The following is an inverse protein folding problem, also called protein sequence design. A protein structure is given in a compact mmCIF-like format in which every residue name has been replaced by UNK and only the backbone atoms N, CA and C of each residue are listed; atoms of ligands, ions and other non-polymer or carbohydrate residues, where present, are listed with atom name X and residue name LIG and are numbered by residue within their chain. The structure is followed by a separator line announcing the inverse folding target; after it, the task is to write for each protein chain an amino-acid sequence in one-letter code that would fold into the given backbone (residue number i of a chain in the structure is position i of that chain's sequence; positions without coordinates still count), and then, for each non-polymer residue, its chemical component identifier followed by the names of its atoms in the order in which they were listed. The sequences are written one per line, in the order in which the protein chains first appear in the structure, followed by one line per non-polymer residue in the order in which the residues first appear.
data_IF_485571421218
#
_entry.id   IF_485571421218
#
_cell.length_a   1.000
_cell.length_b   1.000
_cell.length_c   1.000
_cell.angle_alpha   90.00
_cell.angle_beta   90.00
_cell.angle_gamma   90.00
#
_symmetry.space_group_name_H-M   'P 1'
#
loop_
_entity.id
_entity.type
_entity.pdbx_description
1 polymer ?
#
# COMPACT_ATOMS: atom_id res chain seq x y z
N UNK A 1 17.52 81.58 25.83
CA UNK A 1 17.39 82.15 24.11
C UNK A 1 15.94 81.13 23.81
N UNK A 2 14.98 82.20 23.28
CA UNK A 2 13.98 82.44 22.29
C UNK A 2 13.77 80.71 21.76
N UNK A 3 12.84 80.46 21.26
CA UNK A 3 11.14 81.00 21.17
C UNK A 3 10.45 79.85 21.74
N UNK A 4 8.87 80.03 21.89
CA UNK A 4 7.79 79.84 22.09
C UNK A 4 7.34 79.44 20.77
N UNK A 5 6.65 78.95 20.75
CA UNK A 5 5.32 77.77 19.69
C UNK A 5 3.69 77.23 20.13
N UNK A 6 2.89 78.03 20.51
CA UNK A 6 1.27 77.62 20.86
C UNK A 6 0.88 77.03 19.63
N UNK A 7 0.19 76.51 20.13
CA UNK A 7 -1.50 76.34 20.00
C UNK A 7 -2.52 75.10 20.22
N UNK A 8 -3.71 74.87 20.86
CA UNK A 8 -4.72 74.17 20.41
C UNK A 8 -4.68 72.69 20.59
N UNK A 9 -5.28 71.97 21.62
CA UNK A 9 -6.54 71.79 22.32
C UNK A 9 -7.97 71.57 21.33
N UNK A 10 -7.48 70.17 21.81
CA UNK A 10 -9.45 69.58 21.36
C UNK A 10 -9.45 68.51 22.74
N UNK A 11 -11.03 68.93 23.54
CA UNK A 11 -11.59 68.45 24.47
C UNK A 11 -12.62 67.94 24.03
N UNK A 12 -13.14 67.10 25.31
CA UNK A 12 -14.78 66.29 24.88
C UNK A 12 -14.62 64.85 24.48
N UNK A 13 -15.19 64.04 25.50
CA UNK A 13 -16.00 64.08 26.67
C UNK A 13 -16.25 62.12 26.93
N UNK A 14 -16.12 62.45 28.71
CA UNK A 14 -16.00 61.94 30.03
C UNK A 14 -17.73 61.20 29.59
N UNK A 15 -17.70 59.70 30.23
CA UNK A 15 -18.70 59.08 30.98
C UNK A 15 -18.32 57.81 31.29
N UNK A 16 -18.64 58.10 32.84
CA UNK A 16 -18.78 56.65 33.53
C UNK A 16 -19.58 55.89 34.21
N UNK A 17 -19.81 55.37 33.92
CA UNK A 17 -19.95 54.60 35.41
C UNK A 17 -21.37 52.98 35.68
N UNK A 18 -20.69 52.56 36.78
CA UNK A 18 -21.41 51.42 37.59
C UNK A 18 -21.93 50.02 37.24
N UNK A 19 -20.78 49.03 37.71
CA UNK A 19 -21.80 47.70 38.57
C UNK A 19 -22.81 47.76 38.38
N UNK A 20 -22.96 46.16 38.43
CA UNK A 20 -23.71 45.31 39.43
C UNK A 20 -23.27 43.81 39.66
N UNK A 21 -23.48 43.26 40.63
CA UNK A 21 -22.96 41.67 40.84
C UNK A 21 -24.24 41.16 40.73
N UNK A 22 -24.30 40.11 39.38
CA UNK A 22 -25.04 38.65 39.75
C UNK A 22 -24.00 37.57 39.37
N UNK A 23 -24.38 36.24 40.75
CA UNK A 23 -23.97 35.15 40.53
C UNK A 23 -25.26 34.10 39.74
N UNK A 24 -24.98 33.42 38.66
CA UNK A 24 -26.08 32.82 38.51
C UNK A 24 -25.12 31.52 38.12
N UNK A 25 -25.22 30.18 38.87
CA UNK A 25 -25.45 28.70 38.76
C UNK A 25 -26.00 28.47 37.72
N UNK A 26 -25.57 28.83 36.26
CA UNK A 26 -26.32 27.56 35.26
C UNK A 26 -25.35 26.05 34.59
N UNK A 27 -25.85 25.29 35.04
CA UNK A 27 -25.17 23.98 34.75
C UNK A 27 -24.95 24.15 33.25
N UNK A 28 -23.49 24.29 32.76
CA UNK A 28 -23.24 23.80 31.32
C UNK A 28 -22.62 22.18 32.06
N UNK A 29 -23.41 21.69 31.26
CA UNK A 29 -22.89 20.15 30.63
C UNK A 29 -22.16 20.31 29.73
N UNK A 30 -20.54 19.75 30.62
CA UNK A 30 -19.18 19.65 29.37
C UNK A 30 -19.83 18.87 28.39
N UNK A 31 -20.22 19.08 27.06
CA UNK A 31 -19.44 19.00 25.93
C UNK A 31 -18.06 18.22 26.24
N UNK A 32 -18.00 16.91 26.31
CA UNK A 32 -16.71 16.49 26.18
C UNK A 32 -17.44 15.11 24.99
N UNK A 33 -17.71 15.62 23.87
CA UNK A 33 -17.40 15.18 23.10
C UNK A 33 -16.22 14.49 22.41
N UNK A 34 -15.74 13.66 22.48
CA UNK A 34 -14.24 13.00 22.31
C UNK A 34 -14.24 14.01 20.49
N UNK A 35 -13.40 14.36 20.50
CA UNK A 35 -12.27 14.78 19.15
C UNK A 35 -12.32 13.55 18.43
N UNK A 36 -12.78 12.78 17.84
CA UNK A 36 -13.58 11.70 16.89
C UNK A 36 -11.80 12.05 16.00
N UNK A 37 -10.84 11.72 16.11
CA UNK A 37 -9.55 12.17 15.08
C UNK A 37 -10.05 11.90 13.80
N UNK A 38 -9.89 13.15 12.63
CA UNK A 38 -10.29 12.65 11.86
C UNK A 38 -9.30 11.41 11.10
N UNK A 39 -9.38 10.50 10.53
CA UNK A 39 -8.65 9.32 9.57
C UNK A 39 -7.85 10.60 8.88
N UNK A 40 -6.41 10.14 8.89
CA UNK A 40 -5.88 11.12 8.47
C UNK A 40 -4.58 10.75 7.32
N UNK A 41 -4.55 9.15 7.47
CA UNK A 41 -3.68 8.48 6.88
C UNK A 41 -4.64 7.75 5.55
N UNK A 42 -4.00 7.30 4.30
CA UNK A 42 -4.55 6.94 3.24
C UNK A 42 -5.02 5.50 3.81
N UNK A 43 -4.44 4.77 4.44
CA UNK A 43 -4.99 3.29 4.77
C UNK A 43 -5.97 4.10 6.05
N UNK A 44 -6.18 4.92 6.72
CA UNK A 44 -7.15 5.16 7.72
C UNK A 44 -8.44 5.49 6.85
N UNK A 45 -8.54 6.15 5.75
CA UNK A 45 -9.24 6.69 5.07
C UNK A 45 -10.05 5.48 4.02
N UNK A 46 -9.45 4.50 3.67
CA UNK A 46 -9.71 3.23 2.84
C UNK A 46 -9.46 2.07 3.45
N UNK A 47 -9.20 1.85 4.79
CA UNK A 47 -8.99 0.43 5.47
C UNK A 47 -8.66 -0.42 4.42
N UNK A 48 -8.66 -2.03 5.16
CA UNK A 48 -8.76 -2.95 4.38
C UNK A 48 -9.35 -2.96 2.74
N UNK A 49 -8.53 -3.17 1.82
CA UNK A 49 -8.59 -3.52 0.18
C UNK A 49 -9.43 -5.15 -0.09
N UNK A 50 -10.76 -4.68 -0.56
CA UNK A 50 -11.61 -6.58 -1.29
C UNK A 50 -11.36 -5.85 -2.81
N UNK A 51 -11.57 -7.47 -3.20
CA UNK A 51 -11.85 -7.49 -4.61
C UNK A 51 -13.14 -7.47 -4.67
N UNK A 52 -13.87 -7.07 -5.56
CA UNK A 52 -15.24 -6.86 -5.87
C UNK A 52 -15.71 -6.83 -7.42
N UNK A 53 -15.90 -8.11 -8.06
CA UNK A 53 -15.66 -8.58 -9.53
C UNK A 53 -14.69 -8.27 -10.06
N UNK A 54 -13.99 -6.73 -10.83
CA UNK A 54 -13.35 -5.80 -11.49
C UNK A 54 -12.43 -5.15 -11.11
N UNK A 55 -12.67 -4.51 -9.67
CA UNK A 55 -12.59 -3.71 -8.93
C UNK A 55 -11.72 -3.86 -7.82
N UNK A 56 -10.70 -3.78 -7.31
CA UNK A 56 -10.26 -2.89 -5.48
C UNK A 56 -11.41 -2.06 -5.19
N UNK A 57 -11.65 -2.35 -4.11
CA UNK A 57 -12.99 -1.23 -3.42
C UNK A 57 -12.01 -1.25 -1.93
N UNK A 58 -12.41 0.08 -1.26
CA UNK A 58 -12.10 0.22 -0.09
C UNK A 58 -13.04 -0.32 1.01
N UNK A 59 -12.84 -0.02 2.34
CA UNK A 59 -13.80 -0.40 3.13
C UNK A 59 -15.18 0.35 3.31
N UNK A 60 -15.50 0.81 2.94
CA UNK A 60 -16.25 1.88 2.37
C UNK A 60 -17.32 1.00 0.91
N UNK A 61 -16.96 -0.14 0.35
CA UNK A 61 -16.84 -0.75 -1.16
C UNK A 61 -17.12 0.06 -1.89
N UNK A 62 -16.28 1.09 -2.30
CA UNK A 62 -16.06 2.42 -2.99
C UNK A 62 -14.69 2.20 -3.80
N UNK A 63 -15.00 1.43 -4.99
CA UNK A 63 -13.51 1.74 -5.95
C UNK A 63 -12.41 2.67 -6.31
N UNK A 64 -11.17 1.82 -5.92
CA UNK A 64 -10.00 2.76 -5.48
C UNK A 64 -9.06 2.55 -6.42
N UNK A 65 -8.17 3.28 -6.73
CA UNK A 65 -6.93 3.32 -7.24
C UNK A 65 -5.76 4.18 -7.28
N UNK A 66 -4.73 3.21 -6.11
CA UNK A 66 -3.78 4.14 -5.65
C UNK A 66 -2.32 3.82 -6.71
N UNK A 67 -1.56 5.40 -6.54
CA UNK A 67 -0.43 5.11 -7.24
C UNK A 67 1.21 5.51 -6.44
N UNK A 68 2.13 4.92 -6.91
CA UNK A 68 3.25 4.82 -6.30
C UNK A 68 4.67 3.94 -6.73
N UNK A 69 5.17 3.93 -5.77
CA UNK A 69 6.44 3.42 -6.81
C UNK A 69 7.05 2.03 -6.12
N UNK A 70 7.73 1.32 -6.75
CA UNK A 70 8.38 0.14 -6.13
C UNK A 70 10.07 0.51 -6.24
N UNK A 71 10.47 0.06 -5.31
CA UNK A 71 11.89 -0.35 -4.62
C UNK A 71 12.13 -1.09 -5.84
N UNK A 72 13.57 -1.12 -6.10
CA UNK A 72 14.73 -1.78 -7.34
C UNK A 72 14.91 -3.51 -6.32
N UNK A 73 15.42 -4.28 -7.21
CA UNK A 73 15.80 -5.53 -6.80
C UNK A 73 16.34 -5.40 -5.00
N UNK A 74 16.29 -6.15 -4.09
CA UNK A 74 16.68 -6.06 -2.54
C UNK A 74 18.31 -6.88 -2.94
N UNK A 75 18.75 -6.94 -3.75
CA UNK A 75 19.85 -8.50 -3.60
C UNK A 75 20.61 -7.50 -3.29
N UNK A 76 21.67 -8.26 -2.62
CA UNK A 76 23.27 -7.65 -1.84
C UNK A 76 23.74 -7.32 -3.21
N UNK A 77 24.47 -5.92 -3.15
CA UNK A 77 25.58 -5.74 -4.23
C UNK A 77 25.02 -5.17 -5.46
N UNK A 78 23.48 -4.95 -5.60
CA UNK A 78 23.03 -4.60 -6.86
C UNK A 78 22.72 -2.90 -6.73
N UNK A 79 22.96 -2.16 -5.79
CA UNK A 79 22.85 -0.90 -5.55
C UNK A 79 20.74 -0.87 -4.91
N UNK A 80 20.42 -1.49 -5.42
CA UNK A 80 18.84 -1.38 -4.96
C UNK A 80 18.71 -1.49 -3.18
N UNK A 81 19.73 -2.43 -2.97
CA UNK A 81 19.33 -2.29 -1.35
C UNK A 81 19.50 -1.42 -0.40
N UNK A 82 20.53 -0.33 -1.08
CA UNK A 82 20.82 0.65 -0.62
C UNK A 82 19.42 1.81 0.38
N UNK A 83 18.37 1.61 -1.07
CA UNK A 83 16.91 2.60 -0.50
C UNK A 83 15.94 1.71 0.52
N UNK A 84 16.52 0.45 1.05
CA UNK A 84 15.75 -0.36 1.66
C UNK A 84 15.76 0.32 3.25
N UNK A 85 15.33 1.76 3.14
CA UNK A 85 15.49 2.09 4.76
C UNK A 85 14.10 3.07 4.99
N UNK A 86 13.52 3.65 5.80
CA UNK A 86 12.31 3.99 6.66
C UNK A 86 12.32 5.62 6.01
N UNK A 87 13.56 6.39 5.93
CA UNK A 87 13.78 7.66 4.97
C UNK A 87 13.15 7.73 3.56
N UNK A 88 13.37 6.52 2.99
CA UNK A 88 13.19 6.84 1.71
C UNK A 88 11.10 6.42 1.75
N UNK A 89 10.96 6.02 2.32
CA UNK A 89 9.42 5.67 2.29
C UNK A 89 8.92 7.16 3.23
N UNK A 90 9.10 7.34 4.00
CA UNK A 90 9.11 8.90 4.18
C UNK A 90 9.05 9.85 3.26
N UNK A 91 9.91 9.89 2.27
CA UNK A 91 10.12 10.91 1.28
C UNK A 91 9.05 10.66 0.27
N UNK A 92 8.83 9.78 -0.22
CA UNK A 92 7.94 9.26 -0.75
C UNK A 92 6.90 9.57 -0.43
N UNK A 93 6.42 9.48 0.61
CA UNK A 93 4.90 9.93 0.99
C UNK A 93 4.78 11.39 0.97
N UNK A 94 6.00 12.40 1.55
CA UNK A 94 6.08 13.61 1.84
C UNK A 94 5.97 14.48 0.86
N UNK A 95 7.03 14.62 -0.02
CA UNK A 95 7.35 14.70 -1.58
C UNK A 95 6.30 14.41 -2.57
N UNK A 96 6.79 12.89 -2.75
CA UNK A 96 6.03 12.65 -4.27
C UNK A 96 4.55 12.04 -4.30
N UNK A 97 4.23 11.94 -2.98
CA UNK A 97 2.76 12.08 -2.55
C UNK A 97 2.40 10.53 -2.76
N UNK A 98 3.26 9.56 -2.59
CA UNK A 98 3.15 8.06 -3.08
C UNK A 98 2.31 7.55 -1.51
N UNK A 99 0.94 6.88 -2.23
CA UNK A 99 0.06 5.85 -1.54
C UNK A 99 0.25 4.52 -1.49
N UNK A 100 0.97 3.58 -1.85
CA UNK A 100 1.85 2.66 -1.87
C UNK A 100 3.15 2.23 -2.57
N UNK A 101 4.02 1.76 -1.97
CA UNK A 101 5.01 0.89 -1.98
C UNK A 101 5.37 -0.60 -2.48
N UNK A 102 5.74 -0.88 -3.15
CA UNK A 102 6.47 -2.38 -3.50
C UNK A 102 7.62 -2.65 -3.17
N UNK A 103 7.80 -3.12 -2.16
CA UNK A 103 8.96 -3.93 -1.63
C UNK A 103 9.61 -5.42 -2.44
N UNK A 104 10.13 -4.99 -3.52
CA UNK A 104 10.97 -6.21 -4.48
C UNK A 104 11.81 -6.89 -4.03
N UNK A 105 11.52 -8.52 -2.98
CA UNK A 105 12.34 -8.68 -2.92
C UNK A 105 13.02 -9.86 -3.61
N UNK A 106 14.32 -10.00 -4.43
CA UNK A 106 15.00 -10.77 -5.15
C UNK A 106 14.98 -12.19 -4.73
N UNK A 107 14.79 -13.16 -5.71
CA UNK A 107 14.75 -14.16 -4.87
C UNK A 107 16.22 -15.32 -5.36
N UNK A 108 16.04 -15.60 -6.56
CA UNK A 108 16.85 -16.79 -7.00
C UNK A 108 18.28 -16.35 -7.75
N UNK A 109 18.33 -14.87 -8.38
CA UNK A 109 19.70 -14.53 -8.10
C UNK A 109 20.87 -14.03 -7.09
N UNK A 110 21.77 -13.87 -7.60
CA UNK A 110 23.01 -13.56 -6.78
C UNK A 110 22.71 -12.16 -5.77
N UNK A 111 23.07 -12.80 -4.30
CA UNK A 111 22.43 -12.01 -3.43
C UNK A 111 20.86 -12.02 -2.89
N UNK A 112 20.16 -12.74 -3.49
CA UNK A 112 19.17 -12.53 -3.08
C UNK A 112 18.61 -13.54 -1.85
N UNK A 113 17.10 -13.63 -1.80
CA UNK A 113 16.54 -14.41 -0.61
C UNK A 113 17.19 -15.96 -0.51
N UNK A 114 17.32 -16.55 -1.50
CA UNK A 114 17.69 -17.61 -1.66
C UNK A 114 19.28 -18.00 -0.89
N UNK A 115 20.16 -17.15 -1.69
CA UNK A 115 21.69 -16.96 -1.11
C UNK A 115 21.57 -16.28 0.41
N UNK A 116 20.69 -15.30 0.57
CA UNK A 116 20.92 -14.62 2.10
C UNK A 116 19.48 -14.25 2.38
N UNK A 117 18.91 -15.12 2.66
CA UNK A 117 17.48 -15.08 3.55
C UNK A 117 17.50 -14.03 4.76
N UNK A 118 18.19 -14.10 5.26
CA UNK A 118 17.31 -13.08 6.66
C UNK A 118 17.61 -11.20 6.31
N UNK A 119 19.14 -10.98 5.55
CA UNK A 119 19.12 -9.52 4.96
C UNK A 119 17.76 -9.15 4.06
N UNK A 120 17.49 -9.81 3.06
CA UNK A 120 16.20 -9.96 2.22
C UNK A 120 15.04 -9.60 2.91
N UNK A 121 14.78 -10.65 4.13
CA UNK A 121 13.76 -10.70 4.85
C UNK A 121 13.50 -9.02 5.74
N UNK A 122 14.69 -9.10 6.08
CA UNK A 122 15.02 -7.72 6.89
C UNK A 122 14.70 -6.35 6.17
N UNK A 123 15.07 -6.32 5.05
CA UNK A 123 14.90 -5.04 3.90
C UNK A 123 13.14 -4.80 3.77
N UNK A 124 12.74 -5.94 3.69
CA UNK A 124 11.45 -5.89 3.44
C UNK A 124 10.56 -6.06 4.12
N UNK A 125 10.94 -6.12 5.75
CA UNK A 125 10.27 -6.04 7.03
C UNK A 125 10.48 -4.37 7.46
N UNK A 126 11.96 -3.83 7.13
CA UNK A 126 11.78 -2.01 7.24
C UNK A 126 11.07 -0.96 6.20
N UNK A 127 11.11 -1.93 5.09
CA UNK A 127 9.63 -0.94 3.99
C UNK A 127 8.48 -1.26 4.70
N UNK A 128 8.04 -2.80 5.19
CA UNK A 128 6.50 -2.59 5.66
C UNK A 128 6.48 -1.46 6.89
N UNK A 129 7.36 -2.12 7.91
CA UNK A 129 6.71 -1.49 9.48
C UNK A 129 7.00 0.08 8.49
N UNK A 130 7.84 1.26 7.78
CA UNK A 130 8.19 2.15 7.40
C UNK A 130 6.24 2.39 7.00
N UNK A 131 6.21 1.52 6.10
CA UNK A 131 5.12 1.79 5.40
C UNK A 131 3.30 1.77 5.93
N UNK A 132 4.14 1.24 7.16
CA UNK A 132 2.70 0.87 8.17
C UNK A 132 2.80 2.29 8.85
N UNK A 133 3.96 2.76 9.18
CA UNK A 133 3.90 3.65 10.61
C UNK A 133 3.38 5.49 9.49
N UNK A 134 3.74 5.17 8.54
CA UNK A 134 3.49 6.29 7.27
C UNK A 134 2.14 6.26 6.94
N UNK A 135 1.18 5.29 7.12
CA UNK A 135 -0.10 4.96 6.86
C UNK A 135 -0.42 4.94 5.53
N UNK A 136 0.80 3.72 4.33
CA UNK A 136 0.18 4.18 3.27
C UNK A 136 0.57 2.61 2.79
N UNK A 137 -0.05 1.99 1.38
CA UNK A 137 -0.22 0.67 1.76
C UNK A 137 1.37 0.27 0.96
N UNK A 138 1.59 -0.95 1.63
CA UNK A 138 3.05 -1.86 1.16
C UNK A 138 2.76 -2.98 0.37
N UNK A 139 2.94 -3.35 -1.10
CA UNK A 139 3.18 -4.63 -1.73
C UNK A 139 4.52 -5.06 -1.42
N UNK A 140 4.76 -6.71 -0.46
CA UNK A 140 5.82 -7.74 -0.05
C UNK A 140 5.23 -8.35 -1.47
N UNK A 141 6.62 -8.25 -2.17
CA UNK A 141 6.63 -8.72 -3.60
C UNK A 141 7.95 -9.89 -3.19
N UNK A 142 7.59 -11.42 -3.79
CA UNK A 142 8.50 -12.78 -3.95
C UNK A 142 8.77 -12.20 -5.59
N UNK A 143 10.22 -11.61 -5.82
CA UNK A 143 10.46 -11.28 -7.13
C UNK A 143 11.32 -11.81 -7.44
N UNK A 144 10.55 -12.96 -8.33
CA UNK A 144 10.90 -14.34 -9.05
C UNK A 144 10.74 -14.49 -10.63
N UNK A 145 11.01 -14.57 -10.97
CA UNK A 145 10.88 -15.34 -12.61
C UNK A 145 10.90 -16.73 -12.41
N UNK A 146 10.94 -17.53 -11.19
CA UNK A 146 11.02 -19.01 -11.22
C UNK A 146 10.44 -19.34 -9.62
N UNK A 147 9.71 -19.18 -9.70
CA UNK A 147 9.03 -19.25 -8.32
C UNK A 147 8.27 -20.42 -8.02
N UNK A 148 7.58 -21.14 -8.71
CA UNK A 148 7.31 -22.33 -8.94
C UNK A 148 8.60 -23.85 -8.39
N UNK A 149 9.83 -23.48 -8.68
CA UNK A 149 11.01 -24.04 -8.38
C UNK A 149 11.01 -24.05 -6.82
N UNK A 150 10.78 -22.79 -6.02
CA UNK A 150 11.48 -23.14 -5.16
C UNK A 150 9.89 -22.51 -4.11
N UNK A 151 8.63 -23.47 -4.19
CA UNK A 151 7.38 -23.12 -3.56
C UNK A 151 7.42 -23.20 -2.34
N UNK A 152 8.64 -24.41 -1.61
CA UNK A 152 8.25 -24.26 -0.24
C UNK A 152 8.92 -22.80 0.71
N UNK A 153 10.31 -22.46 -0.56
CA UNK A 153 10.77 -21.29 0.55
C UNK A 153 9.93 -19.91 -0.26
N UNK A 154 9.15 -19.95 -1.05
CA UNK A 154 8.06 -19.16 -0.87
C UNK A 154 6.67 -19.20 0.01
N UNK A 155 6.58 -20.68 0.31
CA UNK A 155 5.42 -20.32 1.39
C UNK A 155 6.13 -20.31 3.16
N UNK A 156 7.39 -20.93 3.21
CA UNK A 156 8.23 -20.20 4.85
C UNK A 156 8.47 -18.92 4.61
N UNK A 157 8.23 -18.39 3.89
CA UNK A 157 8.40 -16.63 3.54
C UNK A 157 7.10 -15.43 4.14
N UNK A 158 6.10 -16.49 3.44
CA UNK A 158 4.59 -15.46 2.89
C UNK A 158 4.18 -16.28 4.94
N UNK A 159 4.34 -17.32 5.23
CA UNK A 159 3.94 -17.44 6.03
C UNK A 159 4.57 -16.52 7.49
N UNK A 160 5.52 -16.14 7.15
CA UNK A 160 6.33 -15.20 8.37
C UNK A 160 5.68 -14.32 8.27
N UNK A 161 5.55 -13.80 6.86
CA UNK A 161 5.19 -12.46 6.30
C UNK A 161 3.92 -12.01 7.04
N UNK A 162 2.67 -13.14 6.50
CA UNK A 162 1.50 -13.10 7.38
C UNK A 162 1.12 -13.03 8.63
N UNK A 163 2.19 -14.32 9.33
CA UNK A 163 2.31 -13.76 10.89
C UNK A 163 2.88 -12.71 11.37
N UNK A 164 3.90 -12.04 10.85
CA UNK A 164 4.08 -10.50 10.76
C UNK A 164 2.90 -9.35 11.29
N UNK A 165 2.05 -9.19 9.64
CA UNK A 165 1.76 -8.57 9.27
C UNK A 165 0.62 -8.52 8.69
N UNK A 166 0.09 -9.73 9.22
CA UNK A 166 -1.88 -10.16 8.63
C UNK A 166 -2.67 -9.16 8.87
N UNK A 167 -2.73 -8.12 10.32
CA UNK A 167 -3.69 -7.93 10.90
C UNK A 167 -3.09 -6.35 10.32
N UNK A 168 -2.94 -6.26 9.33
CA UNK A 168 -2.98 -4.65 8.73
C UNK A 168 -3.21 -4.58 7.30
N UNK A 169 -4.24 -3.30 7.87
CA UNK A 169 -4.40 -3.04 6.52
C UNK A 169 -3.98 -2.85 5.66
N UNK A 170 -2.71 -2.55 5.62
CA UNK A 170 -1.55 -1.90 4.86
C UNK A 170 -1.30 -2.96 3.68
N UNK A 171 -0.94 -4.06 3.92
CA UNK A 171 -0.52 -4.92 3.50
C UNK A 171 -1.00 -5.67 2.29
N UNK A 172 -0.64 -6.16 1.07
CA UNK A 172 -1.13 -6.88 -0.34
C UNK A 172 0.45 -7.62 -0.83
N UNK A 173 0.48 -8.76 -0.69
CA UNK A 173 0.81 -10.37 -0.95
C UNK A 173 0.99 -10.09 -2.45
N UNK A 174 2.43 -9.72 -2.77
CA UNK A 174 2.49 -10.26 -4.85
C UNK A 174 3.33 -11.81 -4.59
N UNK A 175 2.68 -12.72 -5.10
CA UNK A 175 3.25 -13.76 -4.33
C UNK A 175 4.22 -14.62 -5.94
N UNK A 176 3.91 -13.72 -6.90
CA UNK A 176 4.65 -14.27 -7.99
C UNK A 176 4.85 -13.15 -9.03
N UNK A 177 5.92 -12.50 -9.42
CA UNK A 177 6.58 -11.33 -9.63
C UNK A 177 6.36 -11.77 -11.32
N UNK A 178 7.03 -11.86 -12.02
CA UNK A 178 6.81 -12.17 -13.62
C UNK A 178 7.32 -13.74 -13.52
N UNK A 179 6.34 -14.68 -13.95
CA UNK A 179 6.47 -15.75 -14.69
C UNK A 179 6.73 -15.50 -15.95
N UNK A 180 7.52 -16.62 -16.68
CA UNK A 180 8.10 -16.10 -18.24
C UNK A 180 6.85 -17.31 -18.67
N UNK A 181 7.43 -17.70 -20.13
CA UNK A 181 6.81 -18.45 -20.66
C UNK A 181 6.20 -19.76 -20.33
N UNK A 182 5.33 -19.98 -19.04
CA UNK A 182 5.02 -21.18 -18.44
C UNK A 182 3.54 -21.82 -18.15
N UNK A 183 3.12 -22.41 -18.20
CA UNK A 183 1.77 -23.40 -18.16
C UNK A 183 1.00 -22.36 -17.17
N UNK A 184 -0.63 -21.27 -17.15
CA UNK A 184 -0.81 -20.88 -16.11
C UNK A 184 -1.97 -22.08 -15.69
N UNK A 185 -2.31 -23.03 -16.28
CA UNK A 185 -3.30 -24.08 -15.78
C UNK A 185 -2.02 -25.32 -15.14
N UNK A 186 -1.54 -25.69 -15.49
CA UNK A 186 -0.46 -26.68 -14.76
C UNK A 186 0.63 -26.60 -14.29
N UNK A 187 1.15 -25.37 -13.95
CA UNK A 187 2.40 -24.90 -13.13
C UNK A 187 2.30 -23.60 -12.33
N UNK A 188 1.46 -22.31 -12.76
CA UNK A 188 1.22 -21.12 -12.05
C UNK A 188 0.39 -21.38 -11.08
N UNK A 189 -0.88 -21.73 -11.61
CA UNK A 189 -1.93 -21.86 -10.45
C UNK A 189 -2.09 -22.73 -9.69
N UNK A 190 -1.30 -24.28 -9.76
CA UNK A 190 -0.82 -25.01 -9.14
C UNK A 190 0.13 -23.98 -7.98
N UNK A 191 0.84 -23.49 -8.43
CA UNK A 191 2.04 -22.78 -7.22
C UNK A 191 1.37 -21.62 -6.85
N UNK A 192 0.46 -20.70 -7.32
CA UNK A 192 -0.30 -19.89 -6.80
C UNK A 192 -1.03 -20.23 -5.53
N UNK A 193 -2.16 -21.22 -5.82
CA UNK A 193 -3.02 -21.78 -4.91
C UNK A 193 -2.64 -22.19 -3.69
N UNK A 194 -1.01 -22.89 -3.62
CA UNK A 194 0.07 -23.71 -2.48
C UNK A 194 -0.25 -22.30 -1.90
N UNK A 195 0.60 -20.69 -1.95
CA UNK A 195 1.37 -19.87 -1.19
C UNK A 195 -0.17 -19.45 -0.99
N UNK A 196 -1.60 -19.30 -1.64
CA UNK A 196 -2.74 -18.87 -0.91
C UNK A 196 -3.22 -19.89 0.28
N UNK A 197 -3.10 -20.58 -0.26
CA UNK A 197 -3.19 -21.59 0.98
C UNK A 197 -2.71 -21.23 2.40
N UNK A 198 -1.53 -20.86 2.21
CA UNK A 198 -0.18 -20.54 3.45
C UNK A 198 -0.37 -19.60 3.82
N UNK A 199 -1.11 -18.33 2.88
CA UNK A 199 -1.24 -17.03 3.16
C UNK A 199 -2.63 -17.24 4.09
N UNK A 200 -4.03 -17.36 3.53
CA UNK A 200 -4.84 -17.98 4.27
C UNK A 200 -5.10 -18.77 5.20
N UNK A 201 -4.06 -19.11 5.78
CA UNK A 201 -4.35 -20.20 7.06
C UNK A 201 -3.72 -19.34 8.41
N UNK A 202 -3.27 -17.93 8.07
CA UNK A 202 -3.07 -17.03 8.94
C UNK A 202 -3.64 -15.72 9.34
N UNK A 203 -3.96 -15.11 7.81
CA UNK A 203 -3.99 -13.64 7.10
C UNK A 203 -5.73 -14.31 6.40
N UNK A 204 -6.68 -14.10 6.73
CA UNK A 204 -7.80 -14.76 5.66
C UNK A 204 -8.64 -13.38 4.57
N UNK A 205 -7.86 -12.36 4.69
CA UNK A 205 -8.75 -11.48 4.24
C UNK A 205 -7.54 -10.30 3.45
N UNK A 206 -6.18 -10.01 3.69
CA UNK A 206 -5.65 -9.04 3.01
C UNK A 206 -5.59 -9.42 1.33
N UNK A 207 -5.24 -8.50 0.61
CA UNK A 207 -5.48 -8.66 -0.75
C UNK A 207 -3.74 -9.36 -1.58
N UNK A 208 -4.35 -10.28 -2.31
CA UNK A 208 -3.32 -11.05 -2.65
C UNK A 208 -2.98 -11.34 -4.11
N UNK A 209 -2.24 -10.60 -4.95
CA UNK A 209 -2.10 -10.22 -6.18
C UNK A 209 -1.10 -11.57 -6.71
N UNK A 210 -1.95 -12.20 -8.24
CA UNK A 210 -0.98 -13.16 -8.85
C UNK A 210 -0.79 -13.25 -9.90
N UNK A 211 0.99 -13.06 -10.16
CA UNK A 211 1.68 -13.39 -10.97
C UNK A 211 0.80 -13.49 -12.59
N UNK A 212 0.83 -13.38 -14.18
CA UNK A 212 0.36 -14.03 -14.91
C UNK A 212 1.68 -14.45 -15.88
N UNK A 213 1.47 -15.55 -16.88
CA UNK A 213 2.43 -16.19 -18.02
C UNK A 213 3.21 -14.66 -18.58
N UNK A 214 4.21 -14.65 -19.45
CA UNK A 214 4.76 -14.12 -20.41
C UNK A 214 4.87 -12.90 -19.71
N UNK A 215 5.84 -12.76 -18.19
CA UNK A 215 6.10 -11.60 -18.03
C UNK A 215 4.83 -10.69 -17.26
N UNK A 216 3.69 -11.06 -16.74
CA UNK A 216 2.85 -10.47 -16.05
C UNK A 216 1.86 -9.92 -17.15
N UNK A 217 1.98 -10.97 -18.05
CA UNK A 217 0.65 -9.92 -19.26
C UNK A 217 -0.48 -10.87 -19.95
N UNK A 218 -0.37 -11.89 -19.42
CA UNK A 218 -1.13 -12.93 -20.18
C UNK A 218 -2.68 -12.99 -18.75
N UNK A 219 -3.17 -11.95 -18.63
CA UNK A 219 -4.02 -11.92 -17.90
C UNK A 219 -5.27 -12.25 -18.49
N UNK A 220 -5.52 -12.52 -19.62
CA UNK A 220 -6.66 -13.53 -20.75
C UNK A 220 -6.51 -14.90 -19.96
N UNK A 221 -5.25 -14.86 -19.61
CA UNK A 221 -5.19 -16.62 -18.88
C UNK A 221 -5.49 -17.06 -18.00
N UNK A 222 -5.45 -16.24 -17.23
CA UNK A 222 -6.13 -16.44 -15.71
C UNK A 222 -7.57 -15.70 -15.51
N UNK A 223 -8.29 -14.95 -16.68
CA UNK A 223 -9.36 -14.41 -16.59
C UNK A 223 -9.83 -15.94 -17.52
N UNK A 224 -9.22 -16.53 -17.96
CA UNK A 224 -10.44 -17.67 -18.68
C UNK A 224 -10.17 -18.93 -17.61
N UNK A 225 -9.51 -19.29 -16.87
CA UNK A 225 -9.77 -19.92 -15.63
C UNK A 225 -9.18 -19.75 -14.27
N UNK A 226 -9.97 -18.90 -13.50
CA UNK A 226 -9.57 -17.78 -12.72
C UNK A 226 -9.51 -19.10 -11.31
N UNK A 227 -8.38 -18.58 -10.10
CA UNK A 227 -8.04 -18.87 -9.11
C UNK A 227 -10.26 -19.05 -8.41
N UNK A 228 -9.96 -20.73 -8.19
CA UNK A 228 -11.57 -20.07 -7.27
C UNK A 228 -11.01 -20.63 -5.84
N UNK A 229 -12.31 -20.63 -4.85
CA UNK A 229 -12.57 -21.01 -3.67
C UNK A 229 -11.38 -20.28 -2.73
N UNK A 230 -10.98 -19.20 -2.99
CA UNK A 230 -10.41 -18.06 -2.05
C UNK A 230 -10.95 -17.15 -2.44
N UNK A 231 -11.20 -15.85 -1.77
CA UNK A 231 -11.25 -14.46 -1.85
C UNK A 231 -10.28 -13.50 -1.84
N UNK A 232 -10.47 -12.21 -2.38
CA UNK A 232 -9.86 -10.97 -1.94
C UNK A 232 -8.54 -11.75 -3.22
N UNK A 233 -8.62 -11.80 -4.42
CA UNK A 233 -7.65 -12.29 -5.45
C UNK A 233 -7.49 -11.08 -6.59
N UNK A 234 -5.95 -10.65 -7.15
CA UNK A 234 -6.04 -10.11 -8.13
C UNK A 234 -4.77 -10.65 -8.80
N UNK A 235 -4.90 -9.90 -10.58
CA UNK A 235 -3.65 -10.53 -11.09
C UNK A 235 -3.22 -9.44 -11.74
N UNK A 236 -1.64 -10.09 -11.63
CA UNK A 236 -0.91 -8.70 -11.91
C UNK A 236 -0.66 -8.43 -13.81
N UNK A 237 -0.76 -7.25 -14.24
CA UNK A 237 -0.35 -6.63 -15.28
C UNK A 237 0.84 -5.86 -15.55
N UNK A 238 1.85 -6.30 -16.13
CA UNK A 238 3.40 -5.52 -16.56
C UNK A 238 2.83 -4.71 -17.74
N UNK A 239 3.39 -3.29 -17.60
CA UNK A 239 3.90 -3.39 -19.06
C UNK A 239 4.59 -1.85 -19.07
N UNK A 240 5.59 -2.00 -20.05
CA UNK A 240 7.25 -1.00 -20.52
C UNK A 240 6.08 -0.18 -21.64
N UNK A 241 6.25 1.18 -21.41
CA UNK A 241 5.33 2.03 -22.31
C UNK A 241 5.83 2.20 -24.25
N UNK A 242 7.26 1.49 -23.97
CA UNK A 242 8.37 1.68 -25.49
C UNK A 242 7.96 0.59 -26.23
N UNK A 243 7.41 -0.44 -25.73
CA UNK A 243 7.08 -1.88 -25.96
C UNK A 243 5.72 -2.08 -26.39
N UNK A 244 4.82 -1.91 -24.95
CA UNK A 244 3.05 -2.49 -24.70
C UNK A 244 2.21 -1.38 -25.35
N UNK A 245 1.50 -1.71 -25.75
CA UNK A 245 0.64 -0.35 -26.52
C UNK A 245 -0.82 -0.79 -26.63
N UNK A 246 -1.54 -0.60 -27.66
CA UNK A 246 -2.74 -1.19 -27.77
C UNK A 246 -2.98 -2.45 -27.72
N UNK A 247 -2.42 -3.28 -28.40
CA UNK A 247 -2.78 -4.96 -27.98
C UNK A 247 -3.03 -4.70 -26.64
N UNK A 248 -1.88 -4.76 -25.76
CA UNK A 248 -1.43 -5.37 -24.03
C UNK A 248 -3.20 -4.90 -23.62
N UNK A 249 -3.41 -3.35 -23.49
CA UNK A 249 -4.44 -2.66 -22.97
C UNK A 249 -5.75 -3.44 -23.72
N UNK A 250 -6.33 -4.14 -25.01
CA UNK A 250 -7.04 -4.18 -25.29
C UNK A 250 -7.45 -5.63 -24.46
N UNK A 251 -6.13 -6.83 -24.21
CA UNK A 251 -6.11 -7.51 -23.40
C UNK A 251 -6.70 -7.39 -21.70
N UNK A 252 -5.86 -6.94 -21.62
CA UNK A 252 -6.35 -6.00 -19.90
C UNK A 252 -7.67 -5.94 -19.88
N UNK A 253 -8.17 -5.35 -20.95
CA UNK A 253 -9.89 -4.50 -21.09
C UNK A 253 -10.35 -5.74 -21.29
N UNK A 254 -10.36 -6.98 -22.19
CA UNK A 254 -11.08 -8.05 -21.83
C UNK A 254 -11.16 -8.90 -20.84
N UNK A 255 -9.84 -8.68 -19.87
CA UNK A 255 -9.69 -9.70 -18.68
C UNK A 255 -10.96 -9.10 -17.30
N UNK A 256 -10.98 -7.15 -17.35
CA UNK A 256 -11.46 -7.03 -16.85
C UNK A 256 -13.17 -6.83 -17.24
N UNK A 257 -13.50 -7.11 -18.24
CA UNK A 257 -14.42 -7.60 -18.43
C UNK A 257 -15.13 -8.82 -18.07
N UNK A 258 -14.56 -9.98 -18.44
CA UNK A 258 -14.54 -11.38 -17.76
C UNK A 258 -14.59 -11.62 -16.75
N UNK A 259 -14.37 -10.00 -15.96
CA UNK A 259 -14.91 -10.00 -14.01
C UNK A 259 -13.92 -10.37 -12.84
N UNK A 260 -12.36 -10.62 -13.52
CA UNK A 260 -11.50 -10.69 -12.62
C UNK A 260 -10.87 -9.48 -12.52
N UNK A 261 -10.49 -8.86 -11.59
CA UNK A 261 -9.44 -7.97 -11.06
C UNK A 261 -8.29 -7.62 -11.12
#
# INVERSE_FOLDING_TARGET
MKITGLHILFLFFILTCFTFHSCDKNNNISDNLPLQSEDTTVVQIHGLLQQNGNKIVDKNNEPVSFAGNSFFWSNDNWGGERYYNPEVVSWLKDDWKTTIVRAAMGVEDPGGYLENKTANKNRVKTIVDAAIDKGIYVIIDWHSHHAEDNTNEAALFFEEMANLYGEYDNVIYEIYNEPLDISWSTTLKPYAISIIATIRSIDPDNLIVVGTPEWSQRVDLAAADPITGYSNIAYTLHFYTVYHQQWLRDRASAALESGIA
#
